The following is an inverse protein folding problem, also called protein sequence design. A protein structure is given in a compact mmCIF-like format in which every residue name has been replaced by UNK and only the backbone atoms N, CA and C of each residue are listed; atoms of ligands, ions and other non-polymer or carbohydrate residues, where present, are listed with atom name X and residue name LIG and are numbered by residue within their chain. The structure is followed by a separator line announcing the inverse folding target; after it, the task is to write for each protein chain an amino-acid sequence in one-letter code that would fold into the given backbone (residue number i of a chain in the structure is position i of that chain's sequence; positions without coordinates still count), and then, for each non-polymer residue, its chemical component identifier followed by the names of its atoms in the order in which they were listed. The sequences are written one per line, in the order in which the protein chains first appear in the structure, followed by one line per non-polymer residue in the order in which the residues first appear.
data_IF_646241096813
#
_entry.id   IF_646241096813
#
_cell.length_a   1.000
_cell.length_b   1.000
_cell.length_c   1.000
_cell.angle_alpha   90.00
_cell.angle_beta   90.00
_cell.angle_gamma   90.00
#
_symmetry.space_group_name_H-M   'P 1'
#
loop_
_entity.id
_entity.type
_entity.pdbx_description
1 polymer ?
#
# COMPACT_ATOMS: atom_id res chain seq x y z
N UNK A 1 -11.72 -8.83 20.57
CA UNK A 1 -11.15 -9.39 19.65
C UNK A 1 -10.15 -7.81 19.44
N UNK A 2 -8.75 -7.64 19.33
CA UNK A 2 -8.61 -6.57 19.15
C UNK A 2 -8.45 -6.45 17.75
N UNK A 3 -8.86 -5.28 17.20
CA UNK A 3 -9.26 -5.58 15.59
C UNK A 3 -7.98 -4.95 14.51
N UNK A 4 -6.57 -4.15 15.70
CA UNK A 4 -6.07 -3.50 14.95
C UNK A 4 -4.20 -3.92 15.05
N UNK A 5 -3.91 -5.26 15.36
CA UNK A 5 -2.76 -5.67 15.64
C UNK A 5 -1.77 -5.37 14.20
N UNK A 6 -0.62 -4.10 14.76
CA UNK A 6 0.85 -4.00 13.41
C UNK A 6 1.35 -4.92 12.43
N UNK A 7 1.03 -4.66 11.76
CA UNK A 7 2.17 -6.15 10.06
C UNK A 7 3.24 -5.03 9.66
N UNK A 8 4.20 -5.90 9.91
CA UNK A 8 5.41 -5.12 9.05
C UNK A 8 5.23 -5.76 7.59
N UNK A 9 5.73 -5.04 6.76
CA UNK A 9 5.83 -5.41 5.32
C UNK A 9 6.69 -6.88 5.13
N UNK A 10 6.69 -7.82 4.86
CA UNK A 10 7.31 -9.13 4.28
C UNK A 10 8.28 -8.46 2.90
N UNK A 11 9.77 -8.55 2.62
CA UNK A 11 10.49 -8.40 1.78
C UNK A 11 10.47 -8.80 0.68
N UNK A 12 9.50 -9.42 0.07
CA UNK A 12 9.14 -10.40 -1.26
C UNK A 12 9.00 -9.45 -2.04
N UNK A 13 9.74 -9.44 -3.40
CA UNK A 13 10.26 -8.56 -4.84
C UNK A 13 8.81 -7.64 -5.26
N UNK A 14 7.71 -7.77 -4.95
CA UNK A 14 6.45 -7.36 -5.94
C UNK A 14 5.46 -6.59 -5.32
N UNK A 15 5.17 -7.00 -4.06
CA UNK A 15 4.08 -6.09 -2.99
C UNK A 15 4.19 -6.40 -1.77
N UNK A 16 4.11 -5.31 -0.86
CA UNK A 16 3.77 -5.30 0.45
C UNK A 16 2.87 -4.62 1.31
N UNK A 17 2.79 -4.46 2.49
CA UNK A 17 2.09 -3.68 3.29
C UNK A 17 2.35 -3.52 4.47
N UNK A 18 1.50 -2.09 5.29
CA UNK A 18 2.17 -2.17 6.90
C UNK A 18 0.75 -1.71 7.31
N UNK A 19 0.31 -1.91 8.45
CA UNK A 19 -1.08 -1.01 9.06
C UNK A 19 -0.52 -0.97 10.26
N UNK A 20 -0.33 0.39 10.81
CA UNK A 20 0.19 1.08 11.82
C UNK A 20 -0.99 2.16 12.34
N UNK A 21 -1.47 1.48 13.72
CA UNK A 21 -2.64 2.12 14.56
C UNK A 21 -2.18 3.44 15.05
N UNK A 22 -3.00 4.67 15.23
CA UNK A 22 -2.35 6.18 15.37
C UNK A 22 -3.07 6.17 16.86
N UNK A 23 -2.41 7.15 17.34
CA UNK A 23 -3.12 7.48 18.59
C UNK A 23 -4.63 7.90 18.72
N UNK A 24 -4.44 8.86 17.36
CA UNK A 24 -5.78 9.35 17.31
C UNK A 24 -7.06 8.65 17.34
N UNK A 25 -7.04 6.91 17.36
CA UNK A 25 -7.99 6.08 16.99
C UNK A 25 -7.51 5.90 15.37
N UNK A 26 -7.19 6.47 14.37
CA UNK A 26 -7.02 5.91 12.97
C UNK A 26 -6.13 4.95 12.67
N UNK A 27 -6.24 4.01 11.62
CA UNK A 27 -5.37 3.32 11.29
C UNK A 27 -5.10 3.96 9.73
N UNK A 28 -3.13 3.50 9.94
CA UNK A 28 -2.74 4.05 8.62
C UNK A 28 -2.20 2.93 7.93
N UNK A 29 -2.87 2.73 6.42
CA UNK A 29 -2.06 1.70 6.03
C UNK A 29 -1.31 2.27 4.71
N UNK A 30 0.14 1.48 4.74
CA UNK A 30 0.85 2.02 4.12
C UNK A 30 1.45 0.49 3.24
N UNK A 31 1.26 1.02 1.96
CA UNK A 31 0.98 0.22 0.43
C UNK A 31 2.45 0.27 0.07
N UNK A 32 3.29 -0.72 -0.36
CA UNK A 32 5.02 -0.62 -0.97
C UNK A 32 4.79 -1.83 -2.03
N UNK A 33 5.44 -0.95 -3.68
CA UNK A 33 5.62 -1.69 -4.50
C UNK A 33 7.53 -1.51 -4.86
N UNK A 34 8.28 -2.41 -5.95
CA UNK A 34 9.48 -1.98 -5.98
C UNK A 34 9.02 -2.23 -7.41
N UNK A 35 10.21 -1.08 -8.71
CA UNK A 35 10.71 -1.06 -9.59
C UNK A 35 11.47 -1.52 -9.97
N UNK A 36 11.68 -2.46 -11.03
CA UNK A 36 12.73 -3.14 -11.64
C UNK A 36 14.23 -2.91 -11.25
N UNK A 37 14.14 -1.60 -11.13
CA UNK A 37 16.22 -1.48 -10.10
C UNK A 37 15.74 -1.14 -8.69
N UNK A 38 14.94 -1.78 -8.27
CA UNK A 38 14.44 -2.27 -6.78
C UNK A 38 14.12 -0.65 -6.04
N UNK A 39 13.50 0.54 -6.48
CA UNK A 39 13.49 1.86 -5.81
C UNK A 39 11.99 1.87 -5.58
N UNK A 40 12.19 1.57 -4.22
CA UNK A 40 10.32 1.72 -3.43
C UNK A 40 9.74 2.80 -3.48
N UNK A 41 8.48 2.39 -4.22
CA UNK A 41 6.87 3.15 -4.43
C UNK A 41 5.99 2.87 -3.26
N UNK A 42 5.26 4.23 -2.64
CA UNK A 42 4.67 4.04 -1.57
C UNK A 42 3.34 4.29 -1.64
N UNK A 43 2.33 4.28 -1.47
CA UNK A 43 1.14 4.83 -1.15
C UNK A 43 0.70 4.77 0.38
N UNK A 44 0.07 6.24 1.19
CA UNK A 44 -0.36 5.88 1.86
C UNK A 44 -1.98 6.43 2.36
N UNK A 45 -2.99 5.29 3.13
CA UNK A 45 -4.03 5.16 3.39
C UNK A 45 -4.37 5.10 4.66
N UNK A 46 -5.34 6.49 5.29
CA UNK A 46 -5.16 6.85 6.62
C UNK A 46 -6.84 6.45 6.80
N UNK A 47 -7.47 5.74 7.57
CA UNK A 47 -8.65 5.31 7.96
C UNK A 47 -9.22 6.15 9.09
N UNK A 48 -10.08 6.78 9.39
CA UNK A 48 -10.83 6.67 11.23
C UNK A 48 -11.07 5.38 11.72
N UNK A 49 -11.32 5.16 13.37
CA UNK A 49 -11.30 3.79 13.39
C UNK A 49 -12.66 2.97 13.74
N UNK A 50 -13.35 3.74 13.01
CA UNK A 50 -15.08 3.52 12.58
C UNK A 50 -15.19 3.53 11.73
N UNK A 51 -14.24 3.30 10.38
CA UNK A 51 -14.44 3.21 9.31
C UNK A 51 -14.71 1.38 9.10
N UNK A 52 -15.69 1.21 8.01
CA UNK A 52 -16.00 -0.03 7.31
C UNK A 52 -14.86 -1.09 7.16
N UNK A 53 -14.86 -2.27 7.63
CA UNK A 53 -14.02 -2.92 7.22
C UNK A 53 -14.35 -3.45 5.77
N UNK A 54 -14.85 -3.10 4.52
CA UNK A 54 -15.66 -3.77 3.90
C UNK A 54 -14.61 -2.36 2.94
N UNK A 55 -15.48 -1.08 3.12
CA UNK A 55 -15.20 0.34 2.88
C UNK A 55 -13.14 0.36 2.29
N UNK A 56 -12.58 0.33 4.01
CA UNK A 56 -11.12 -0.10 3.63
C UNK A 56 -10.73 -1.12 2.91
N UNK A 57 -11.19 -1.93 2.66
CA UNK A 57 -10.36 -3.28 1.76
C UNK A 57 -10.93 -2.80 -0.15
N UNK A 58 -11.84 -2.18 -0.05
CA UNK A 58 -12.38 -1.61 -1.38
C UNK A 58 -11.52 -0.25 -1.92
N UNK A 59 -10.91 0.11 -0.32
CA UNK A 59 -9.83 1.76 -1.06
C UNK A 59 -9.03 1.20 -1.29
N UNK A 60 -8.33 0.01 -0.35
CA UNK A 60 -6.91 -0.41 -0.31
C UNK A 60 -6.59 -1.35 -1.86
N UNK A 61 -7.79 -2.22 -2.02
CA UNK A 61 -8.11 -2.59 -3.60
C UNK A 61 -7.26 -1.64 -4.72
N UNK A 62 -8.27 -0.63 -4.49
CA UNK A 62 -8.11 0.45 -5.71
C UNK A 62 -6.69 1.22 -5.40
N UNK A 63 -6.07 1.20 -4.30
CA UNK A 63 -4.80 2.19 -4.20
C UNK A 63 -4.07 0.79 -4.60
N UNK A 64 -3.84 -0.14 -4.38
CA UNK A 64 -2.92 -1.35 -4.53
C UNK A 64 -2.87 -1.26 -6.49
N UNK A 65 -4.15 -1.24 -6.83
CA UNK A 65 -4.08 -1.26 -8.56
C UNK A 65 -3.60 -0.13 -9.05
N UNK A 66 -3.96 1.28 -8.70
CA UNK A 66 -3.01 2.59 -8.88
C UNK A 66 -1.64 2.58 -8.66
N UNK A 67 -0.98 1.50 -7.50
CA UNK A 67 0.40 1.54 -7.01
C UNK A 67 0.71 0.76 -8.15
N UNK A 68 0.45 -0.36 -8.78
CA UNK A 68 1.09 -1.36 -9.67
C UNK A 68 1.34 -0.66 -10.85
N UNK A 69 -0.40 0.47 -11.75
CA UNK A 69 -0.07 0.96 -12.86
C UNK A 69 1.25 1.69 -12.64
N UNK A 70 0.69 2.89 -11.61
CA UNK A 70 2.23 3.85 -11.72
C UNK A 70 3.75 3.37 -11.79
N UNK A 71 3.59 2.22 -10.82
CA UNK A 71 4.86 1.40 -10.84
C UNK A 71 5.23 0.60 -12.38
N UNK A 72 4.66 0.30 -12.87
CA UNK A 72 4.69 -0.51 -14.47
C UNK A 72 4.67 0.51 -15.20
N UNK A 73 4.20 1.97 -15.29
CA UNK A 73 4.24 2.81 -16.43
C UNK A 73 5.63 3.37 -15.87
N UNK A 74 6.45 3.33 -14.77
CA UNK A 74 8.20 3.65 -13.95
C UNK A 74 8.87 2.86 -15.07
N UNK A 75 8.44 1.28 -15.25
CA UNK A 75 9.13 0.29 -15.48
C UNK A 75 9.20 0.25 -17.19
N UNK A 76 7.99 0.72 -17.58
CA UNK A 76 7.78 0.72 -19.14
C UNK A 76 8.77 1.62 -19.88
N UNK A 77 9.14 2.76 -18.69
CA UNK A 77 9.62 4.25 -19.51
C UNK A 77 11.35 3.58 -18.88
N UNK A 78 11.38 2.94 -17.88
CA UNK A 78 13.09 2.51 -17.38
C UNK A 78 13.51 1.26 -18.44
N UNK A 79 12.44 1.02 -19.03
CA UNK A 79 12.96 -0.52 -20.33
C UNK A 79 12.82 0.80 -21.82
N UNK A 80 12.60 1.64 -21.96
CA UNK A 80 12.58 2.60 -22.81
C UNK A 80 11.47 2.57 -24.39
N UNK A 81 10.15 1.63 -23.27
CA UNK A 81 8.86 1.56 -24.06
C UNK A 81 8.08 2.58 -24.23
N UNK A 82 8.39 3.68 -23.22
CA UNK A 82 7.83 5.22 -23.73
C UNK A 82 8.61 6.29 -24.26
#
# INVERSE_FOLDING_TARGET
MKPFTRRMPHNRNRFCWARIPQDSGSVLYRLYRRDQRGAVHAVLRNFPGDAGRAEIADELNIARHQLRNSVDDVDLALMGVV
#
